data_IF_044795266099
#
_entry.id   IF_044795266099
#
_cell.length_a   1.000
_cell.length_b   1.000
_cell.length_c   1.000
_cell.angle_alpha   90.00
_cell.angle_beta   90.00
_cell.angle_gamma   90.00
#
_symmetry.space_group_name_H-M   'P 1'
#
loop_
_entity.id
_entity.type
_entity.pdbx_description
1 polymer ?
#
# COMPACT_ATOMS: atom_id res chain seq x y z
N UNK A 1 -12.01 24.53 -3.39
CA UNK A 1 -11.18 23.63 -2.05
C UNK A 1 -11.20 21.89 -2.83
N UNK A 2 -10.62 21.36 -3.48
CA UNK A 2 -10.39 20.41 -4.16
C UNK A 2 -9.36 19.78 -2.68
N UNK A 3 -10.13 18.90 -1.82
CA UNK A 3 -10.13 17.96 -1.35
C UNK A 3 -9.64 16.69 -2.69
N UNK A 4 -8.57 17.08 -2.60
CA UNK A 4 -8.26 15.32 -3.80
C UNK A 4 -8.18 13.93 -3.05
N UNK A 5 -9.06 13.54 -3.44
CA UNK A 5 -8.98 11.85 -2.76
C UNK A 5 -7.39 11.69 -3.00
N UNK A 6 -6.91 11.64 -1.83
CA UNK A 6 -5.75 10.66 -1.16
C UNK A 6 -5.70 9.56 -1.14
N UNK A 7 -5.86 8.92 -2.11
CA UNK A 7 -5.51 7.15 -2.35
C UNK A 7 -3.96 6.67 -1.85
N UNK A 8 -3.81 6.48 -0.79
CA UNK A 8 -2.59 5.85 -0.80
C UNK A 8 -3.05 4.06 -1.59
N UNK A 9 -2.06 3.25 -1.73
CA UNK A 9 -2.32 2.29 -2.68
C UNK A 9 -1.47 1.17 -2.38
N UNK A 10 -1.68 0.49 -1.60
CA UNK A 10 -0.62 -0.80 -0.73
C UNK A 10 -0.88 -2.09 -1.41
N UNK A 11 0.00 -2.55 -2.20
CA UNK A 11 -0.58 -4.25 -2.62
C UNK A 11 0.10 -5.01 -1.25
N UNK A 12 -0.62 -5.63 -0.99
CA UNK A 12 -0.26 -7.06 -0.01
C UNK A 12 -1.01 -8.32 -0.81
N UNK A 13 -0.27 -8.95 -0.85
CA UNK A 13 -0.70 -10.67 -1.96
C UNK A 13 -2.03 -11.52 -0.80
N UNK A 14 -1.77 -11.20 0.23
CA UNK A 14 -3.35 -11.44 0.99
C UNK A 14 -3.68 -10.33 1.95
N UNK A 15 -5.08 -9.86 2.41
CA UNK A 15 -5.31 -9.58 3.98
C UNK A 15 -4.38 -9.69 4.52
N UNK A 16 -3.23 -9.65 5.18
CA UNK A 16 -2.90 -10.08 6.00
C UNK A 16 -3.18 -8.77 7.45
N UNK A 17 -3.73 -9.46 8.38
CA UNK A 17 -4.15 -9.22 9.40
C UNK A 17 -3.63 -8.31 10.00
N UNK A 18 -2.37 -8.31 9.97
CA UNK A 18 -1.10 -8.18 11.24
C UNK A 18 -0.16 -7.31 10.13
N UNK A 19 -0.44 -6.30 9.81
CA UNK A 19 0.60 -4.85 9.56
C UNK A 19 1.05 -4.25 10.62
N UNK A 20 1.70 -3.45 10.52
CA UNK A 20 2.74 -2.73 11.33
C UNK A 20 3.01 -1.49 10.82
N UNK A 21 2.68 -0.45 11.61
CA UNK A 21 2.28 1.09 11.07
C UNK A 21 3.37 1.97 12.53
N UNK A 22 3.79 3.53 12.08
CA UNK A 22 4.16 4.40 13.37
C UNK A 22 2.73 5.06 13.52
N UNK A 23 2.71 5.61 14.89
CA UNK A 23 1.68 6.48 15.56
C UNK A 23 1.28 7.63 14.12
N UNK A 24 2.29 8.04 14.08
CA UNK A 24 1.75 9.21 12.76
C UNK A 24 1.75 8.51 11.44
N UNK A 25 1.67 7.38 10.73
CA UNK A 25 1.13 6.83 9.55
C UNK A 25 -0.27 6.28 10.02
N UNK A 26 -0.74 6.30 11.05
CA UNK A 26 -1.83 6.14 11.00
C UNK A 26 -2.82 7.33 10.87
N UNK A 27 -2.51 7.82 12.09
CA UNK A 27 -2.84 8.88 12.14
C UNK A 27 -3.11 10.15 11.09
N UNK A 28 -2.02 9.93 9.98
CA UNK A 28 -2.01 10.75 8.86
C UNK A 28 -3.22 9.72 7.95
N UNK A 29 -3.90 8.79 8.41
CA UNK A 29 -5.09 8.06 7.42
C UNK A 29 -3.97 7.30 6.44
N UNK A 30 -2.91 6.68 6.54
CA UNK A 30 -1.78 5.67 5.12
C UNK A 30 -2.65 4.79 4.63
N UNK A 31 -3.89 3.97 5.49
CA UNK A 31 -4.52 2.61 5.27
C UNK A 31 -5.89 3.03 4.74
N UNK A 32 -6.41 4.27 5.18
CA UNK A 32 -8.10 4.87 4.91
C UNK A 32 -7.89 4.50 2.80
N UNK A 33 -8.58 4.03 2.76
CA UNK A 33 -9.39 3.93 1.26
C UNK A 33 -7.75 3.57 0.17
N UNK A 34 -7.09 2.84 1.09
CA UNK A 34 -6.50 1.70 0.44
C UNK A 34 -7.07 0.56 -0.13
N UNK A 35 -6.03 0.21 -1.37
CA UNK A 35 -6.49 -1.38 -1.80
C UNK A 35 -5.93 -2.23 -1.48
N UNK A 36 -6.43 -3.03 -1.34
CA UNK A 36 -5.11 -5.04 -1.40
C UNK A 36 -5.83 -5.42 -2.40
N UNK A 37 -4.49 -6.09 -2.78
CA UNK A 37 -4.91 -6.90 -4.15
C UNK A 37 -4.18 -8.43 -4.14
N UNK A 38 -5.11 -9.55 -4.13
CA UNK A 38 -4.47 -10.91 -3.41
C UNK A 38 -4.00 -11.51 -5.12
N UNK A 39 -3.57 -12.55 -4.45
CA UNK A 39 -3.33 -14.26 -5.80
C UNK A 39 -4.52 -14.48 -6.32
N UNK A 40 -5.71 -14.66 -5.77
CA UNK A 40 -6.49 -14.97 -7.04
C UNK A 40 -7.46 -13.90 -7.07
N UNK A 41 -7.33 -12.61 -7.38
CA UNK A 41 -7.18 -11.20 -7.76
C UNK A 41 -8.25 -10.92 -7.67
N UNK A 42 -8.33 -10.74 -6.77
CA UNK A 42 -9.72 -10.23 -6.08
C UNK A 42 -8.61 -8.28 -5.14
N UNK A 43 -9.74 -7.29 -5.63
CA UNK A 43 -9.60 -5.84 -4.59
C UNK A 43 -10.08 -5.96 -3.25
N UNK A 44 -9.78 -5.76 -2.50
CA UNK A 44 -10.19 -5.67 -1.26
C UNK A 44 -9.80 -4.03 -0.43
N UNK A 45 -10.94 -3.36 -0.51
CA UNK A 45 -10.88 -1.76 0.01
C UNK A 45 -10.49 -1.69 1.65
N UNK A 46 -9.75 -1.52 1.85
CA UNK A 46 -9.15 -0.60 3.56
C UNK A 46 -10.53 0.06 3.90
N UNK A 47 -11.45 -0.10 4.80
CA UNK A 47 -12.17 0.38 5.03
C UNK A 47 -12.45 1.65 6.86
N UNK A 48 -11.18 0.32 7.30
CA UNK A 48 -10.74 1.21 8.27
C UNK A 48 -9.49 0.46 8.84
N UNK A 49 -8.73 1.16 9.58
CA UNK A 49 -7.30 0.48 10.24
C UNK A 49 -7.34 1.27 11.48
N UNK A 50 -6.94 0.21 12.35
CA UNK A 50 -6.86 0.78 13.87
C UNK A 50 -5.14 -0.37 14.45
N UNK A 51 -4.93 0.58 15.27
CA UNK A 51 -4.21 -0.51 16.28
C UNK A 51 -4.39 -1.69 17.32
N UNK A 52 -4.15 -2.74 17.26
CA UNK A 52 -4.69 -3.54 17.69
C UNK A 52 -4.24 -3.28 19.15
N UNK A 53 -3.77 -2.78 19.96
CA UNK A 53 -3.51 -1.98 21.45
C UNK A 53 -3.17 -0.46 20.93
N UNK A 54 -4.00 0.22 21.39
CA UNK A 54 -4.08 1.75 21.62
C UNK A 54 -2.31 1.73 22.27
N UNK A 55 -1.60 2.81 21.41
CA UNK A 55 -0.10 3.52 21.51
C UNK A 55 -0.19 4.07 22.94
N UNK A 56 1.30 3.59 23.68
CA UNK A 56 1.03 4.95 25.00
C UNK A 56 1.78 6.09 24.60
N UNK A 57 0.91 7.13 25.78
CA UNK A 57 1.47 8.60 25.25
C UNK A 57 3.20 8.78 25.40
N UNK A 58 3.94 8.06 25.69
CA UNK A 58 5.45 7.73 25.55
C UNK A 58 5.88 6.92 24.04
N UNK A 59 4.77 6.48 23.22
CA UNK A 59 5.09 6.13 22.28
C UNK A 59 5.14 7.53 21.00
N UNK A 60 4.83 8.63 21.29
CA UNK A 60 4.88 9.44 20.47
C UNK A 60 6.35 10.11 20.54
N UNK A 61 6.94 9.68 21.56
CA UNK A 61 8.62 10.46 21.79
C UNK A 61 9.41 9.36 20.81
N UNK A 62 8.92 8.12 20.03
CA UNK A 62 9.63 7.54 19.59
C UNK A 62 8.88 7.30 17.82
N UNK A 63 8.59 8.33 17.27
CA UNK A 63 7.66 8.56 15.89
C UNK A 63 8.34 7.07 14.98
N UNK A 64 9.12 6.76 14.98
CA UNK A 64 9.50 5.41 14.05
C UNK A 64 9.47 4.17 14.96
N UNK A 65 8.79 3.95 16.26
CA UNK A 65 8.45 2.96 16.64
C UNK A 65 7.24 2.25 15.58
N UNK A 66 6.93 0.88 15.38
CA UNK A 66 6.28 0.67 14.65
C UNK A 66 4.97 -0.76 15.53
N UNK A 67 3.77 -0.11 15.59
CA UNK A 67 2.48 -0.88 16.42
C UNK A 67 1.77 -1.73 15.43
N UNK A 68 1.41 -2.76 15.96
CA UNK A 68 0.18 -3.55 15.38
C UNK A 68 -0.74 -2.89 15.45
N UNK A 69 -0.97 -3.56 14.08
CA UNK A 69 -2.81 -2.77 13.31
C UNK A 69 -3.37 -3.92 12.72
N UNK A 70 -4.85 -3.45 12.97
CA UNK A 70 -5.46 -4.27 12.16
C UNK A 70 -6.26 -3.47 11.00
N UNK A 71 -6.49 -4.12 10.00
CA UNK A 71 -6.94 -3.73 8.68
C UNK A 71 -8.45 -3.91 8.66
N UNK A 72 -9.10 -3.60 8.38
CA UNK A 72 -10.89 -3.73 8.21
C UNK A 72 -11.11 -3.94 6.78
N UNK A 73 -11.31 -5.20 5.97
CA UNK A 73 -11.69 -4.84 4.76
C UNK A 73 -13.46 -5.01 4.17
N UNK A 74 -13.57 -4.08 3.11
CA UNK A 74 -15.37 -4.02 3.08
C UNK A 74 -15.11 -5.07 1.93
N UNK A 75 -16.40 -5.08 1.23
CA UNK A 75 -16.88 -6.37 -0.01
C UNK A 75 -15.57 -6.39 -0.82
N UNK A 76 -14.87 -7.82 -1.22
CA UNK A 76 -13.61 -7.93 -2.68
C UNK A 76 -14.73 -7.64 -3.63
N UNK A 77 -13.73 -7.09 -5.04
CA UNK A 77 -14.14 -7.13 -6.27
C UNK A 77 -13.14 -7.74 -6.92
N UNK A 78 -13.55 -8.72 -8.57
CA UNK A 78 -12.79 -9.48 -8.96
C UNK A 78 -12.03 -7.94 -9.75
N UNK A 79 -10.87 -7.74 -9.83
CA UNK A 79 -10.03 -6.82 -10.68
C UNK A 79 -8.61 -7.63 -11.39
N UNK A 80 -9.17 -7.63 -12.70
CA UNK A 80 -7.92 -7.60 -14.00
C UNK A 80 -6.71 -7.42 -13.65
N UNK A 81 -5.87 -7.68 -14.26
CA UNK A 81 -4.34 -7.40 -13.87
C UNK A 81 -3.97 -5.93 -14.11
N UNK A 82 -4.57 -5.47 -15.59
CA UNK A 82 -4.21 -4.79 -16.18
C UNK A 82 -5.12 -3.59 -15.38
N UNK A 83 -6.54 -3.38 -15.07
CA UNK A 83 -6.89 -2.25 -14.09
C UNK A 83 -6.05 -2.36 -12.56
N UNK A 84 -5.53 -3.16 -12.03
CA UNK A 84 -4.42 -2.86 -11.14
C UNK A 84 -3.02 -2.28 -11.28
N UNK A 85 -2.79 -2.69 -12.76
CA UNK A 85 -1.05 -1.90 -12.76
C UNK A 85 -1.71 -0.35 -13.32
N UNK A 86 -3.02 -0.24 -13.99
CA UNK A 86 -3.42 1.12 -14.47
C UNK A 86 -3.42 2.04 -13.06
N UNK A 87 -4.27 1.34 -12.00
CA UNK A 87 -4.02 2.48 -10.25
C UNK A 87 -2.82 2.80 -9.91
N UNK A 88 -1.92 1.35 -9.97
CA UNK A 88 -0.26 1.62 -9.26
C UNK A 88 0.19 2.38 -9.88
N UNK A 89 -0.02 2.47 -11.66
CA UNK A 89 0.78 3.71 -12.56
C UNK A 89 0.42 5.03 -12.07
N UNK A 90 -0.95 4.98 -10.91
CA UNK A 90 -1.67 6.96 -10.83
C UNK A 90 -0.98 7.05 -9.70
N UNK A 91 -0.34 6.12 -8.75
CA UNK A 91 0.46 6.61 -7.56
C UNK A 91 1.88 6.43 -7.75
N UNK A 92 2.45 5.91 -8.74
CA UNK A 92 3.81 6.10 -9.04
C UNK A 92 4.46 7.41 -10.25
N UNK A 93 3.09 8.02 -10.33
CA UNK A 93 3.57 9.43 -11.29
C UNK A 93 4.25 10.05 -10.40
N UNK A 94 5.32 10.99 -11.07
CA UNK A 94 5.65 12.19 -10.33
C UNK A 94 4.73 12.91 -9.90
N UNK A 95 3.88 13.24 -10.22
CA UNK A 95 2.92 14.80 -9.84
C UNK A 95 2.10 13.89 -8.31
N UNK A 96 2.37 12.46 -8.16
CA UNK A 96 1.47 12.21 -7.18
C UNK A 96 2.61 12.21 -5.69
N UNK A 97 2.27 13.69 -4.72
CA UNK A 97 3.10 14.11 -3.80
C UNK A 97 2.86 12.71 -2.54
N UNK A 98 2.05 10.96 -2.76
CA UNK A 98 2.80 10.48 -1.77
C UNK A 98 3.60 9.32 -2.41
N UNK A 99 4.08 9.91 -3.62
CA UNK A 99 4.89 8.84 -4.29
C UNK A 99 6.23 9.06 -3.27
N UNK A 100 6.44 7.65 -2.64
CA UNK A 100 7.92 7.48 -1.87
C UNK A 100 9.31 7.38 -2.89
N UNK A 101 8.80 6.90 -4.23
CA UNK A 101 10.52 6.91 -4.97
C UNK A 101 10.88 7.85 -5.59
N UNK A 102 12.13 7.25 -6.29
CA UNK A 102 12.73 8.70 -7.39
C UNK A 102 12.46 8.05 -8.83
N UNK A 103 12.41 9.48 -10.11
CA UNK A 103 11.45 8.77 -11.15
C UNK A 103 12.28 7.90 -11.20
N UNK A 104 13.26 7.41 -11.60
CA UNK A 104 14.05 6.24 -12.62
C UNK A 104 13.21 5.00 -11.75
N UNK A 105 13.24 5.42 -10.66
CA UNK A 105 13.28 3.58 -10.19
C UNK A 105 11.54 3.40 -10.30
N UNK A 106 10.49 4.36 -9.84
CA UNK A 106 9.03 4.50 -10.24
C UNK A 106 8.93 3.73 -12.06
N UNK A 107 9.98 4.54 -12.77
CA UNK A 107 9.56 3.90 -13.71
C UNK A 107 9.94 2.63 -14.17
N UNK A 108 11.05 2.02 -13.56
CA UNK A 108 11.49 0.24 -13.59
C UNK A 108 10.75 0.41 -13.07
N UNK A 109 10.40 0.37 -11.90
CA UNK A 109 8.86 -0.94 -11.55
C UNK A 109 7.25 -0.53 -11.81
N UNK A 110 6.91 0.35 -12.89
CA UNK A 110 5.92 0.60 -13.67
C UNK A 110 6.09 -0.42 -14.78
N UNK A 111 7.37 -0.42 -15.94
CA UNK A 111 8.14 -1.19 -16.77
C UNK A 111 7.32 -2.77 -16.38
N UNK A 112 8.46 -3.03 -15.19
CA UNK A 112 8.14 -4.35 -14.65
C UNK A 112 6.65 -4.80 -13.96
N UNK A 113 5.89 -3.91 -13.60
CA UNK A 113 4.43 -4.09 -13.10
C UNK A 113 3.59 -4.49 -14.56
N UNK A 114 4.11 -3.58 -15.66
CA UNK A 114 3.23 -3.68 -16.89
C UNK A 114 3.32 -5.21 -17.76
N UNK A 115 5.17 -6.13 -17.25
CA UNK A 115 4.74 -7.19 -17.62
C UNK A 115 4.46 -8.55 -17.11
N UNK A 116 3.54 -8.24 -15.62
CA UNK A 116 3.05 -9.35 -15.04
C UNK A 116 1.70 -9.83 -15.70
N UNK A 117 1.68 -10.88 -16.01
CA UNK A 117 0.36 -11.78 -16.81
C UNK A 117 -0.61 -13.03 -15.84
N UNK A 118 0.02 -12.40 -14.39
CA UNK A 118 -0.99 -13.00 -13.25
C UNK A 118 -0.78 -11.95 -12.19
N UNK A 119 -2.24 -12.37 -11.01
CA UNK A 119 -2.09 -11.63 -9.71
C UNK A 119 -0.67 -12.05 -9.02
N UNK A 120 -0.34 -13.25 -8.72
CA UNK A 120 0.99 -13.70 -8.46
C UNK A 120 2.42 -13.11 -8.99
N UNK A 121 2.05 -12.88 -10.46
CA UNK A 121 3.63 -12.15 -11.00
C UNK A 121 3.56 -11.05 -10.60
N UNK A 122 2.00 -10.21 -10.45
CA UNK A 122 1.99 -8.66 -10.12
C UNK A 122 2.56 -8.46 -8.86
N UNK A 123 2.24 -9.60 -7.55
CA UNK A 123 2.88 -8.97 -6.15
C UNK A 123 4.06 -9.65 -6.06
N UNK A 124 4.83 -10.36 -6.98
CA UNK A 124 5.98 -11.00 -6.23
C UNK A 124 6.84 -9.77 -7.21
N UNK A 125 6.23 -8.83 -8.45
CA UNK A 125 6.86 -7.83 -8.82
C UNK A 125 7.09 -6.78 -7.78
N UNK A 126 6.00 -6.84 -7.42
CA UNK A 126 5.68 -5.58 -5.77
C UNK A 126 6.62 -5.53 -4.89
N UNK A 127 6.58 -6.95 -4.14
CA UNK A 127 7.27 -7.46 -3.39
C UNK A 127 9.04 -7.29 -3.42
N UNK A 128 9.22 -7.90 -4.98
CA UNK A 128 10.73 -7.51 -5.03
C UNK A 128 11.26 -6.33 -4.99
N UNK A 129 10.65 -5.10 -4.88
CA UNK A 129 10.77 -4.18 -4.86
C UNK A 129 11.00 -3.23 -3.57
N UNK A 130 9.88 -3.57 -2.59
CA UNK A 130 10.20 -3.44 -1.65
C UNK A 130 11.52 -3.82 -0.44
N UNK A 131 11.87 -5.16 -0.91
CA UNK A 131 13.76 -5.89 -0.45
C UNK A 131 14.64 -5.26 -0.98
N UNK A 132 14.29 -4.45 -2.08
CA UNK A 132 15.54 -3.79 -3.18
C UNK A 132 15.66 -2.44 -1.87
N UNK A 133 14.76 -1.80 -1.08
CA UNK A 133 14.70 -0.85 -0.52
C UNK A 133 15.47 -0.91 0.89
N UNK A 134 15.19 -1.66 1.37
CA UNK A 134 15.73 -2.13 2.88
C UNK A 134 17.38 -1.99 3.16
N UNK A 135 17.93 -1.31 1.79
CA UNK A 135 19.21 -1.49 2.38
C UNK A 135 20.14 0.18 2.22
N UNK A 136 19.66 0.80 3.61
CA UNK A 136 20.83 1.54 3.81
C UNK A 136 20.76 2.31 5.37
#
# INVERSE_FOLDING_TARGET
MIRGDRQAYRVHAAPDADVTATVQALEEGCYAGALCYDTAGELWPVTDAAFVSPPSPSDRLAPWRRHPVRLTFGSPRRAPVDEVVAQLALVLVPSNPAREEPDDRAADLLARLRTASSPAELIEVARGHDASGSGR
#
